data_IF_272397482255
#
_entry.id   IF_272397482255
#
_cell.length_a   1.000
_cell.length_b   1.000
_cell.length_c   1.000
_cell.angle_alpha   90.00
_cell.angle_beta   90.00
_cell.angle_gamma   90.00
#
_symmetry.space_group_name_H-M   'P 1'
#
loop_
_entity.id
_entity.type
_entity.pdbx_description
1 polymer ?
#
# COMPACT_ATOMS: atom_id res chain seq x y z
N UNK A 1 -37.90 -8.38 4.34
CA UNK A 1 -36.75 -7.70 5.96
C UNK A 1 -35.30 -8.26 5.32
N UNK A 2 -35.08 -8.84 4.45
CA UNK A 2 -33.35 -9.91 4.33
C UNK A 2 -32.96 -8.58 3.27
N UNK A 3 -33.69 -7.71 2.32
CA UNK A 3 -32.67 -6.63 1.90
C UNK A 3 -32.28 -5.28 3.14
N UNK A 4 -32.98 -5.31 4.27
CA UNK A 4 -32.30 -4.31 4.69
C UNK A 4 -30.93 -4.90 5.30
N UNK A 5 -30.81 -6.54 5.87
CA UNK A 5 -29.63 -6.59 6.82
C UNK A 5 -28.60 -6.30 5.52
N UNK A 6 -29.27 -7.00 4.57
CA UNK A 6 -28.01 -7.24 3.09
C UNK A 6 -27.51 -6.08 3.20
N UNK A 7 -28.04 -5.01 2.82
CA UNK A 7 -27.67 -3.42 2.40
C UNK A 7 -27.11 -3.10 3.58
N UNK A 8 -27.48 -3.13 4.62
CA UNK A 8 -26.64 -3.21 6.01
C UNK A 8 -25.44 -3.68 5.98
N UNK A 9 -25.19 -4.62 5.70
CA UNK A 9 -23.99 -5.37 5.39
C UNK A 9 -22.93 -5.06 4.46
N UNK A 10 -23.53 -4.44 3.37
CA UNK A 10 -22.90 -4.03 2.72
C UNK A 10 -22.01 -2.47 2.98
N UNK A 11 -23.00 -1.85 3.25
CA UNK A 11 -22.71 -0.20 3.74
C UNK A 11 -21.60 -0.44 5.04
N UNK A 12 -21.79 -1.69 5.96
CA UNK A 12 -20.75 -1.93 6.40
C UNK A 12 -19.04 -2.42 6.13
N UNK A 13 -19.40 -2.89 5.31
CA UNK A 13 -18.07 -3.99 4.56
C UNK A 13 -17.40 -2.87 3.59
N UNK A 14 -18.31 -2.28 2.42
CA UNK A 14 -18.23 -1.05 1.99
C UNK A 14 -17.29 0.43 2.62
N UNK A 15 -17.73 0.32 3.86
CA UNK A 15 -17.18 1.83 4.85
C UNK A 15 -15.93 1.31 5.19
N UNK A 16 -15.56 -0.30 5.65
CA UNK A 16 -14.34 -0.77 6.37
C UNK A 16 -13.65 -0.35 5.36
N UNK A 17 -13.63 -1.06 3.93
CA UNK A 17 -12.76 -1.48 3.00
C UNK A 17 -12.25 -0.17 2.38
N UNK A 18 -13.46 0.85 2.14
CA UNK A 18 -12.87 2.27 1.11
C UNK A 18 -13.64 3.40 2.12
N UNK A 19 -13.53 3.76 3.25
CA UNK A 19 -13.49 4.78 4.10
C UNK A 19 -12.22 5.66 3.64
N UNK A 20 -11.66 4.96 3.06
CA UNK A 20 -10.04 5.73 2.77
C UNK A 20 -10.48 6.73 1.47
N UNK A 21 -10.94 5.78 0.87
CA UNK A 21 -11.06 6.42 -0.69
C UNK A 21 -11.91 7.16 -0.75
N UNK A 22 -13.29 7.32 0.24
CA UNK A 22 -14.69 7.80 0.17
C UNK A 22 -14.46 9.06 0.85
N UNK A 23 -13.62 8.94 1.80
CA UNK A 23 -13.41 10.31 2.36
C UNK A 23 -12.27 11.34 1.76
N UNK A 24 -11.51 10.65 1.03
CA UNK A 24 -10.56 11.31 0.36
C UNK A 24 -11.10 11.60 -0.98
N UNK A 25 -12.61 10.78 -1.42
CA UNK A 25 -12.97 11.71 -2.83
C UNK A 25 -13.76 12.45 -2.22
N UNK A 26 -14.05 12.60 -0.91
CA UNK A 26 -15.78 13.87 -0.37
C UNK A 26 -14.94 15.25 -0.20
N UNK A 27 -13.29 15.02 0.47
CA UNK A 27 -12.17 15.88 0.64
C UNK A 27 -12.11 16.23 -0.82
N UNK A 28 -11.94 15.99 -2.14
CA UNK A 28 -11.80 16.21 -3.22
C UNK A 28 -12.79 17.07 -3.84
N UNK A 29 -14.09 16.43 -3.60
CA UNK A 29 -15.58 17.45 -3.93
C UNK A 29 -15.35 18.78 -3.33
N UNK A 30 -14.89 18.57 -1.81
CA UNK A 30 -15.55 19.61 -1.14
C UNK A 30 -14.52 20.82 -1.26
N UNK A 31 -12.82 20.56 -1.87
CA UNK A 31 -11.72 21.21 -2.30
C UNK A 31 -12.28 22.08 -3.53
N UNK A 32 -12.98 21.13 -4.13
CA UNK A 32 -13.27 21.70 -5.91
C UNK A 32 -14.74 22.62 -5.46
N UNK A 33 -15.58 22.21 -4.78
CA UNK A 33 -16.71 23.01 -4.27
C UNK A 33 -15.77 25.00 -3.83
N UNK A 34 -14.85 24.77 -2.96
CA UNK A 34 -14.30 25.50 -2.10
C UNK A 34 -13.70 26.46 -3.05
N UNK A 35 -13.00 26.30 -4.01
CA UNK A 35 -11.97 27.04 -5.05
C UNK A 35 -13.45 27.56 -6.51
N UNK A 36 -14.24 26.70 -6.72
CA UNK A 36 -15.20 27.27 -7.53
C UNK A 36 -15.82 28.60 -6.42
N UNK A 37 -16.36 28.49 -5.38
CA UNK A 37 -16.73 29.37 -4.43
C UNK A 37 -16.11 30.73 -4.39
N UNK A 38 -15.00 30.73 -3.96
CA UNK A 38 -13.71 31.85 -3.66
C UNK A 38 -13.20 32.33 -5.41
N UNK A 39 -12.93 31.38 -6.37
CA UNK A 39 -13.37 32.12 -7.82
C UNK A 39 -14.23 33.04 -8.10
N UNK A 40 -15.70 32.45 -8.02
CA UNK A 40 -17.07 32.98 -8.11
C UNK A 40 -17.09 34.46 -7.41
N UNK A 41 -16.81 34.63 -6.09
CA UNK A 41 -16.38 35.74 -5.26
C UNK A 41 -15.35 36.49 -6.12
N UNK A 42 -14.20 36.63 -6.28
CA UNK A 42 -13.37 37.31 -7.12
C UNK A 42 -13.99 37.63 -8.47
N UNK A 43 -14.30 36.81 -9.25
CA UNK A 43 -15.08 37.22 -10.38
C UNK A 43 -16.00 38.49 -9.91
N UNK A 44 -17.08 38.28 -9.09
CA UNK A 44 -17.85 39.47 -8.64
C UNK A 44 -17.03 40.44 -8.42
N UNK A 45 -16.03 40.94 -7.41
CA UNK A 45 -15.29 41.36 -7.20
C UNK A 45 -14.64 41.91 -8.44
N UNK A 46 -13.79 41.45 -9.01
CA UNK A 46 -12.94 42.16 -10.17
C UNK A 46 -13.97 42.55 -11.36
N UNK A 47 -15.15 42.52 -11.51
CA UNK A 47 -15.84 42.75 -12.29
C UNK A 47 -16.72 44.32 -12.37
N UNK A 48 -16.43 44.08 -10.86
CA UNK A 48 -16.82 45.70 -10.23
C UNK A 48 -16.02 46.36 -9.84
N UNK A 49 -14.89 46.09 -9.50
CA UNK A 49 -13.68 46.95 -8.80
C UNK A 49 -12.90 47.54 -10.08
N UNK A 50 -12.27 46.46 -10.64
CA UNK A 50 -10.95 46.78 -11.46
C UNK A 50 -10.84 46.66 -12.93
N UNK A 51 -11.72 46.11 -13.60
CA UNK A 51 -12.49 46.09 -15.32
C UNK A 51 -11.66 44.70 -15.24
N UNK A 52 -12.19 44.42 -16.62
CA UNK A 52 -11.58 43.11 -17.30
C UNK A 52 -10.88 42.39 -17.20
N UNK A 53 -9.54 43.62 -16.89
CA UNK A 53 -7.61 43.01 -17.58
C UNK A 53 -7.37 42.08 -16.23
N UNK A 54 -8.15 41.51 -15.27
CA UNK A 54 -7.13 40.43 -13.98
C UNK A 54 -7.80 39.23 -14.20
N UNK A 55 -8.78 39.43 -14.98
CA UNK A 55 -9.96 38.06 -15.11
C UNK A 55 -9.13 37.10 -15.70
N UNK A 56 -8.34 37.00 -16.63
CA UNK A 56 -7.96 35.88 -17.28
C UNK A 56 -7.11 35.33 -16.73
N UNK A 57 -6.02 35.83 -15.57
CA UNK A 57 -5.33 35.34 -14.58
C UNK A 57 -6.01 34.49 -13.23
N UNK A 58 -7.35 34.80 -12.74
CA UNK A 58 -7.84 34.17 -11.88
C UNK A 58 -8.37 32.70 -12.57
N UNK A 59 -8.73 32.60 -13.85
CA UNK A 59 -8.75 31.38 -14.83
C UNK A 59 -7.87 30.30 -14.55
N UNK A 60 -6.41 30.90 -14.70
CA UNK A 60 -5.42 30.61 -14.56
C UNK A 60 -5.21 29.67 -13.20
N UNK A 61 -5.10 30.77 -12.27
CA UNK A 61 -5.33 30.37 -11.24
C UNK A 61 -6.11 29.38 -10.71
N UNK A 62 -7.67 29.24 -11.31
CA UNK A 62 -8.25 28.36 -10.82
C UNK A 62 -7.85 26.89 -11.57
N UNK A 63 -7.72 26.81 -12.85
CA UNK A 63 -7.18 25.48 -13.22
C UNK A 63 -5.76 25.14 -12.91
N UNK A 64 -4.86 26.08 -12.09
CA UNK A 64 -3.78 25.64 -11.27
C UNK A 64 -3.76 24.92 -10.13
N UNK A 65 -5.49 25.37 -9.09
CA UNK A 65 -5.13 25.10 -8.03
C UNK A 65 -6.16 23.77 -8.38
N UNK A 66 -6.76 23.59 -9.06
CA UNK A 66 -7.51 22.91 -9.45
C UNK A 66 -6.26 21.20 -9.81
N UNK A 67 -5.79 21.21 -10.81
CA UNK A 67 -4.55 20.60 -11.23
C UNK A 67 -4.22 19.83 -9.66
N UNK A 68 -3.87 21.12 -8.69
CA UNK A 68 -2.95 21.14 -7.76
C UNK A 68 -3.39 19.92 -6.78
N UNK A 69 -4.94 20.22 -6.49
CA UNK A 69 -5.75 18.92 -5.63
C UNK A 69 -6.12 17.87 -6.46
N UNK A 70 -5.82 17.41 -7.28
CA UNK A 70 -5.84 16.68 -8.22
C UNK A 70 -5.30 15.91 -8.05
N UNK A 71 -3.50 16.43 -8.19
CA UNK A 71 -2.37 15.86 -7.68
C UNK A 71 -2.46 15.48 -6.59
N UNK A 72 -2.67 15.74 -6.03
CA UNK A 72 -2.74 16.03 -4.13
C UNK A 72 -3.41 14.70 -4.06
N UNK A 73 -4.65 14.52 -4.53
CA UNK A 73 -5.13 13.18 -4.47
C UNK A 73 -4.68 11.99 -4.72
N UNK A 74 -4.10 12.31 -6.19
CA UNK A 74 -3.39 10.90 -7.03
C UNK A 74 -2.16 10.46 -6.20
N UNK A 75 -1.50 11.57 -5.42
CA UNK A 75 -0.33 11.85 -4.80
C UNK A 75 -0.81 10.46 -3.59
N UNK A 76 -1.79 10.87 -2.47
CA UNK A 76 -2.36 9.82 -1.37
C UNK A 76 -2.88 9.22 -1.62
N UNK A 77 -3.44 8.59 -3.13
CA UNK A 77 -4.28 7.15 -3.04
C UNK A 77 -3.59 6.32 -4.04
N UNK A 78 -2.46 6.93 -4.34
CA UNK A 78 -2.18 5.72 -5.32
C UNK A 78 -0.76 6.52 -4.92
N UNK A 79 -0.22 5.16 -3.90
CA UNK A 79 1.40 5.77 -3.87
C UNK A 79 1.90 4.87 -5.11
N UNK A 80 3.09 6.29 -5.78
CA UNK A 80 3.33 5.98 -6.91
C UNK A 80 4.27 4.42 -7.06
N UNK A 81 4.23 3.17 -7.54
CA UNK A 81 4.97 2.26 -7.30
C UNK A 81 6.99 2.60 -7.70
N UNK A 82 7.01 3.39 -8.44
CA UNK A 82 8.91 4.06 -8.90
C UNK A 82 9.15 4.66 -7.44
N UNK A 83 8.42 5.33 -6.55
CA UNK A 83 9.11 5.72 -5.10
C UNK A 83 8.60 4.86 -4.01
N UNK A 84 8.56 3.84 -4.47
CA UNK A 84 8.52 2.83 -3.22
C UNK A 84 10.26 2.69 -2.86
N UNK A 85 10.76 3.23 -1.71
CA UNK A 85 11.98 2.01 -1.47
C UNK A 85 11.53 0.74 -0.95
N UNK A 86 12.65 -0.11 -1.74
CA UNK A 86 12.71 -1.33 -1.65
C UNK A 86 12.77 -1.63 -0.21
N UNK A 87 11.92 -1.49 1.04
CA UNK A 87 11.75 -1.99 1.89
C UNK A 87 11.28 -3.32 1.87
N UNK A 88 12.38 -4.08 1.98
CA UNK A 88 12.31 -5.86 1.91
C UNK A 88 11.79 -5.91 2.93
N UNK A 89 11.06 -6.99 2.47
CA UNK A 89 10.76 -8.02 3.95
C UNK A 89 11.85 -8.50 4.63
N UNK A 90 12.14 -7.29 5.51
CA UNK A 90 12.49 -7.74 6.94
C UNK A 90 11.92 -8.76 7.90
N UNK A 91 11.47 -10.16 6.72
CA UNK A 91 10.54 -11.34 8.27
C UNK A 91 12.12 -11.69 8.53
N UNK A 92 11.52 -11.37 10.06
CA UNK A 92 12.39 -11.87 10.89
C UNK A 92 13.40 -13.44 11.03
N UNK A 93 14.14 -13.46 10.43
CA UNK A 93 14.75 -14.46 11.53
C UNK A 93 15.09 -14.27 12.79
N UNK A 94 14.80 -15.23 12.91
CA UNK A 94 14.67 -16.30 14.52
C UNK A 94 16.13 -16.17 14.64
N UNK A 95 16.55 -15.53 15.56
CA UNK A 95 17.55 -15.81 16.47
C UNK A 95 18.56 -16.97 16.26
N UNK A 96 19.91 -16.11 16.09
CA UNK A 96 21.27 -17.31 16.41
C UNK A 96 21.44 -18.07 17.65
N UNK A 97 21.53 -19.22 16.89
CA UNK A 97 22.28 -20.80 17.13
C UNK A 97 21.93 -21.48 16.24
N UNK A 98 23.57 -21.75 15.94
CA UNK A 98 24.21 -23.05 17.08
C UNK A 98 25.46 -22.29 16.25
N UNK A 99 26.34 -21.62 16.50
CA UNK A 99 28.07 -21.39 16.35
C UNK A 99 28.98 -22.64 17.42
N UNK A 100 28.62 -24.06 17.32
CA UNK A 100 29.63 -24.82 17.53
C UNK A 100 29.50 -26.33 17.18
N UNK A 101 29.70 -26.57 15.84
CA UNK A 101 30.41 -28.14 14.96
C UNK A 101 31.61 -27.95 15.06
N UNK A 102 32.58 -28.67 14.73
CA UNK A 102 34.23 -28.68 14.59
C UNK A 102 34.04 -28.75 13.76
N UNK A 103 35.12 -28.01 12.85
CA UNK A 103 35.50 -28.26 11.29
C UNK A 103 35.93 -30.09 11.09
N UNK A 104 34.90 -30.44 10.47
CA UNK A 104 35.10 -31.94 10.34
C UNK A 104 35.53 -31.52 8.74
N UNK A 105 36.85 -31.77 8.18
CA UNK A 105 37.14 -31.34 6.79
C UNK A 105 36.30 -32.10 5.90
N UNK A 106 36.14 -31.03 4.79
CA UNK A 106 35.22 -31.48 3.48
C UNK A 106 35.96 -31.81 2.32
N UNK A 107 35.56 -33.05 2.14
CA UNK A 107 36.37 -33.65 1.12
C UNK A 107 36.17 -32.64 -0.25
N UNK A 108 36.90 -32.71 -1.43
CA UNK A 108 36.49 -31.96 -2.47
C UNK A 108 35.18 -31.85 -2.70
N UNK A 109 34.42 -30.89 -2.60
CA UNK A 109 33.03 -30.75 -3.55
C UNK A 109 33.06 -31.30 -5.08
N UNK A 110 32.18 -32.29 -5.26
CA UNK A 110 32.53 -33.26 -6.68
C UNK A 110 31.39 -32.06 -7.38
N UNK A 111 31.58 -31.46 -8.02
CA UNK A 111 30.56 -30.33 -8.80
C UNK A 111 29.57 -31.05 -9.68
N UNK A 112 29.53 -32.26 -10.45
CA UNK A 112 28.88 -33.30 -10.86
C UNK A 112 27.08 -33.88 -10.35
N UNK A 113 27.31 -33.64 -9.09
CA UNK A 113 25.75 -34.02 -8.48
C UNK A 113 25.06 -32.66 -7.71
N UNK A 114 24.40 -32.31 -8.55
CA UNK A 114 23.24 -31.62 -7.92
C UNK A 114 22.37 -32.12 -6.59
N UNK A 115 22.62 -33.19 -6.54
CA UNK A 115 21.69 -33.66 -5.66
C UNK A 115 22.25 -34.22 -4.16
N UNK A 116 23.54 -33.78 -3.92
CA UNK A 116 24.81 -34.37 -3.01
C UNK A 116 24.04 -33.82 -1.44
N UNK A 117 23.86 -32.49 -1.56
CA UNK A 117 22.59 -31.81 -0.06
C UNK A 117 21.86 -32.73 0.29
N UNK A 118 21.24 -33.44 -0.70
CA UNK A 118 20.05 -33.90 -0.25
C UNK A 118 20.49 -35.95 0.07
N UNK A 119 21.28 -36.22 -0.58
CA UNK A 119 21.96 -37.65 -0.35
C UNK A 119 22.56 -37.18 1.15
N UNK A 120 23.00 -36.45 1.73
CA UNK A 120 24.21 -36.19 2.64
C UNK A 120 22.81 -36.01 4.26
N UNK A 121 21.86 -35.70 4.00
CA UNK A 121 20.66 -35.68 5.01
C UNK A 121 20.45 -37.22 5.38
N UNK A 122 20.46 -37.40 6.86
CA UNK A 122 20.28 -38.89 7.22
C UNK A 122 18.88 -39.32 7.51
N UNK A 123 17.60 -37.87 7.54
CA UNK A 123 16.35 -37.85 7.77
C UNK A 123 16.51 -36.99 6.65
N UNK A 124 14.86 -36.91 5.89
CA UNK A 124 14.38 -35.81 5.02
C UNK A 124 13.02 -35.41 5.38
N UNK A 125 13.14 -34.88 6.50
CA UNK A 125 11.76 -34.64 6.94
C UNK A 125 11.12 -33.27 6.21
N UNK A 126 10.05 -33.33 5.26
CA UNK A 126 9.45 -32.18 4.50
C UNK A 126 9.15 -31.09 5.66
N UNK A 127 8.37 -30.11 5.11
CA UNK A 127 7.92 -28.99 5.51
C UNK A 127 6.46 -29.80 6.35
N UNK A 128 5.91 -30.66 5.63
CA UNK A 128 4.65 -31.11 5.83
C UNK A 128 4.94 -32.08 7.28
N UNK A 129 6.32 -32.88 7.16
CA UNK A 129 6.18 -33.55 8.53
C UNK A 129 6.43 -32.95 9.74
N UNK A 130 6.81 -31.97 9.62
CA UNK A 130 7.39 -30.82 10.54
C UNK A 130 5.79 -30.12 11.60
N UNK A 131 4.61 -30.38 10.70
CA UNK A 131 3.51 -30.17 10.87
C UNK A 131 2.47 -30.85 11.86
N UNK A 132 2.85 -32.10 11.26
CA UNK A 132 2.49 -33.18 12.05
C UNK A 132 3.01 -34.09 12.95
N UNK A 133 4.49 -33.80 12.83
CA UNK A 133 5.37 -34.52 14.01
C UNK A 133 5.34 -33.70 15.09
N UNK A 134 4.82 -32.31 15.22
CA UNK A 134 4.52 -31.68 16.66
C UNK A 134 3.46 -31.93 17.43
N UNK A 135 2.37 -32.83 16.75
CA UNK A 135 1.29 -33.45 17.50
C UNK A 135 1.01 -34.50 18.28
N UNK A 136 2.67 -35.56 17.93
CA UNK A 136 2.71 -36.77 18.58
C UNK A 136 3.53 -37.09 19.62
N UNK A 137 4.14 -36.66 19.95
CA UNK A 137 5.49 -36.57 20.70
C UNK A 137 5.47 -35.94 22.34
N UNK A 138 3.80 -36.07 22.54
CA UNK A 138 3.62 -35.56 24.23
C UNK A 138 2.37 -36.25 25.09
N UNK A 139 3.15 -37.36 24.66
CA UNK A 139 3.11 -38.59 25.56
C UNK A 139 3.86 -39.45 26.20
#
# INVERSE_FOLDING_TARGET
MFNFLAKSLFVTVVWRQYKRLIISSLLLFASYYLIGFMHDDYLEYATTAEGTRSIAGAYLLKWAALLLVSAGYYFVNFPLPFLGKNTRHTQQSPSQKEKNRPRGIKPPVDESDPFENIRRKKNLKGKGDRVLGDENEGV
#
